data_IF_580938280918
#
_entry.id   IF_580938280918
#
_cell.length_a   1.000
_cell.length_b   1.000
_cell.length_c   1.000
_cell.angle_alpha   90.00
_cell.angle_beta   90.00
_cell.angle_gamma   90.00
#
_symmetry.space_group_name_H-M   'P 1'
#
loop_
_entity.id
_entity.type
_entity.pdbx_description
1 polymer ?
#
# COMPACT_ATOMS: atom_id res chain seq x y z
N UNK A 1 -41.14 -72.38 22.93
CA UNK A 1 -42.25 -71.43 23.42
C UNK A 1 -41.33 -70.53 24.33
N UNK A 2 -41.84 -68.83 23.96
CA UNK A 2 -42.81 -67.89 23.06
C UNK A 2 -41.99 -66.68 23.12
N UNK A 3 -41.56 -66.11 21.74
CA UNK A 3 -42.44 -64.61 21.07
C UNK A 3 -42.77 -63.94 22.30
N UNK A 4 -42.70 -62.44 22.35
CA UNK A 4 -42.54 -61.96 21.20
C UNK A 4 -42.40 -60.05 21.32
N UNK A 5 -40.81 -60.12 20.43
CA UNK A 5 -40.46 -58.60 20.56
C UNK A 5 -41.80 -57.88 19.93
N UNK A 6 -41.52 -56.68 20.50
CA UNK A 6 -42.75 -55.35 20.06
C UNK A 6 -41.80 -54.71 19.21
N UNK A 7 -42.49 -54.49 17.91
CA UNK A 7 -41.85 -53.75 16.69
C UNK A 7 -42.90 -52.47 16.35
N UNK A 8 -42.78 -51.42 15.52
CA UNK A 8 -43.35 -50.51 14.89
C UNK A 8 -43.57 -49.14 15.97
N UNK A 9 -43.35 -48.50 15.62
CA UNK A 9 -43.47 -47.10 15.28
C UNK A 9 -42.26 -46.79 14.34
N UNK A 10 -43.16 -46.83 12.78
CA UNK A 10 -42.73 -46.38 11.69
C UNK A 10 -43.56 -45.24 11.44
N UNK A 11 -43.45 -43.97 11.48
CA UNK A 11 -44.12 -42.84 10.40
C UNK A 11 -42.57 -41.67 10.28
N UNK A 12 -41.85 -42.01 9.55
CA UNK A 12 -40.78 -41.00 8.86
C UNK A 12 -41.99 -40.69 7.43
N UNK A 13 -41.94 -39.09 7.27
CA UNK A 13 -42.55 -38.89 6.74
C UNK A 13 -42.08 -37.03 6.51
N UNK A 14 -40.99 -37.11 5.40
CA UNK A 14 -40.98 -35.95 4.71
C UNK A 14 -40.34 -35.02 5.40
N UNK A 15 -38.90 -34.82 5.35
CA UNK A 15 -38.19 -33.21 5.03
C UNK A 15 -36.81 -33.46 4.25
N UNK A 16 -37.04 -33.84 2.89
CA UNK A 16 -35.60 -34.04 2.44
C UNK A 16 -35.81 -33.09 1.05
N UNK A 17 -34.34 -32.23 1.10
CA UNK A 17 -34.20 -31.62 -0.26
C UNK A 17 -34.75 -30.15 -0.23
N UNK A 18 -33.89 -29.27 -0.06
CA UNK A 18 -33.67 -28.42 -0.97
C UNK A 18 -32.71 -27.16 -0.61
N UNK A 19 -31.07 -26.67 -0.26
CA UNK A 19 -30.98 -25.49 -0.08
C UNK A 19 -29.29 -25.79 -0.37
N UNK A 20 -28.79 -26.69 -1.36
CA UNK A 20 -27.84 -26.26 -1.78
C UNK A 20 -27.75 -25.15 -2.72
N UNK A 21 -27.78 -24.48 -2.43
CA UNK A 21 -27.21 -22.85 -3.11
C UNK A 21 -25.51 -22.83 -3.26
N UNK A 22 -25.33 -23.85 -3.56
CA UNK A 22 -23.84 -23.17 -4.29
C UNK A 22 -24.47 -22.53 -5.50
N UNK A 23 -24.07 -21.48 -5.71
CA UNK A 23 -24.00 -20.89 -6.56
C UNK A 23 -22.61 -20.61 -6.90
N UNK A 24 -22.29 -21.77 -7.75
CA UNK A 24 -21.19 -21.96 -8.40
C UNK A 24 -21.04 -20.73 -9.72
N UNK A 25 -20.40 -19.48 -9.72
CA UNK A 25 -20.42 -18.59 -10.39
C UNK A 25 -19.68 -19.32 -11.14
N UNK A 26 -20.10 -19.75 -11.99
CA UNK A 26 -19.24 -19.89 -13.39
C UNK A 26 -18.42 -18.67 -14.02
N UNK A 27 -17.05 -18.72 -13.88
CA UNK A 27 -16.52 -17.62 -14.87
C UNK A 27 -16.41 -17.60 -16.10
N UNK A 28 -17.95 -17.10 -16.38
CA UNK A 28 -17.90 -17.23 -18.42
C UNK A 28 -16.42 -16.36 -18.41
N UNK A 29 -15.36 -16.95 -19.13
CA UNK A 29 -14.40 -16.77 -19.59
C UNK A 29 -14.74 -15.44 -20.89
N UNK A 30 -14.73 -14.36 -20.52
CA UNK A 30 -14.90 -13.26 -21.44
C UNK A 30 -14.05 -13.24 -22.35
N UNK A 31 -14.86 -13.48 -23.46
CA UNK A 31 -14.44 -13.46 -25.30
C UNK A 31 -13.82 -12.42 -25.53
N UNK A 32 -12.56 -12.41 -25.70
CA UNK A 32 -11.94 -10.90 -26.12
C UNK A 32 -11.37 -11.20 -27.32
N UNK A 33 -11.93 -12.24 -28.02
CA UNK A 33 -11.49 -12.38 -30.02
C UNK A 33 -12.32 -11.28 -30.89
N UNK A 34 -13.35 -10.56 -30.29
CA UNK A 34 -13.62 -9.51 -31.29
C UNK A 34 -12.62 -8.45 -30.65
N UNK A 35 -12.27 -7.85 -29.79
CA UNK A 35 -11.49 -7.29 -29.75
C UNK A 35 -10.40 -7.01 -30.20
N UNK A 36 -9.74 -8.72 -30.14
CA UNK A 36 -8.09 -8.21 -30.55
C UNK A 36 -8.54 -8.35 -32.00
N UNK A 37 -9.64 -8.84 -32.74
CA UNK A 37 -9.29 -8.74 -34.30
C UNK A 37 -9.79 -7.46 -34.50
N UNK A 38 -10.68 -6.36 -33.92
CA UNK A 38 -10.64 -5.06 -34.24
C UNK A 38 -9.31 -3.85 -33.86
N UNK A 39 -8.74 -4.44 -33.06
CA UNK A 39 -7.66 -4.21 -32.81
C UNK A 39 -6.33 -3.73 -33.86
N UNK A 40 -6.31 -5.59 -34.14
CA UNK A 40 -5.96 -6.14 -35.22
C UNK A 40 -5.92 -5.35 -36.50
N UNK A 41 -7.01 -4.93 -37.23
CA UNK A 41 -7.67 -4.29 -38.16
C UNK A 41 -7.14 -2.55 -37.83
N UNK A 42 -6.97 -2.46 -36.75
CA UNK A 42 -6.64 -1.05 -36.16
C UNK A 42 -5.00 -0.70 -36.57
N UNK A 43 -4.21 -1.55 -36.08
CA UNK A 43 -2.79 -1.81 -36.36
C UNK A 43 -2.20 -1.86 -37.48
N UNK A 44 -2.99 -2.13 -38.13
CA UNK A 44 -2.87 -2.65 -39.80
C UNK A 44 -3.09 -1.77 -40.89
N UNK A 45 -3.70 -0.68 -40.03
CA UNK A 45 -3.88 0.85 -41.03
C UNK A 45 -2.96 1.89 -40.11
N UNK A 46 -2.89 1.60 -38.96
CA UNK A 46 -2.20 2.68 -37.92
C UNK A 46 -0.73 1.69 -36.93
N UNK A 47 0.07 1.41 -37.85
CA UNK A 47 1.19 0.26 -37.20
C UNK A 47 1.74 1.02 -35.96
N UNK A 48 1.81 2.43 -35.70
CA UNK A 48 2.25 2.93 -34.82
C UNK A 48 1.42 3.38 -32.99
N UNK A 49 0.14 2.82 -33.53
CA UNK A 49 -0.96 3.37 -32.77
C UNK A 49 -0.32 3.04 -31.28
N UNK A 50 -0.32 3.27 -30.47
CA UNK A 50 0.38 2.84 -29.13
C UNK A 50 -0.68 1.84 -27.82
N UNK A 51 -1.73 3.21 -28.22
CA UNK A 51 -2.94 2.42 -27.60
C UNK A 51 -3.53 1.25 -28.03
N UNK A 52 -3.56 0.96 -29.44
CA UNK A 52 -3.68 -0.73 -29.73
C UNK A 52 -3.25 -1.52 -29.41
N UNK A 53 -1.84 -1.41 -29.46
CA UNK A 53 -0.58 -1.75 -29.14
C UNK A 53 -0.69 -2.46 -27.35
N UNK A 54 -0.60 -1.29 -26.63
CA UNK A 54 -1.14 -1.25 -24.85
C UNK A 54 -2.29 -2.56 -25.11
N UNK A 55 -3.67 -2.42 -25.72
CA UNK A 55 -4.62 -3.07 -25.17
C UNK A 55 -5.17 -4.49 -25.60
N UNK A 56 -4.08 -4.62 -27.19
CA UNK A 56 -4.16 -5.98 -27.56
C UNK A 56 -3.09 -6.66 -26.67
N UNK A 57 -1.94 -6.13 -26.34
CA UNK A 57 -1.01 -6.69 -25.40
C UNK A 57 -2.31 -6.89 -23.94
N UNK A 58 -2.70 -6.36 -23.41
CA UNK A 58 -4.01 -6.76 -22.12
C UNK A 58 -4.26 -8.23 -22.55
N UNK A 59 -5.49 -7.63 -23.79
CA UNK A 59 -6.21 -8.91 -23.98
C UNK A 59 -5.74 -9.88 -24.19
N UNK A 60 -4.20 -10.18 -25.34
CA UNK A 60 -3.58 -11.29 -25.15
C UNK A 60 -3.26 -11.96 -23.76
N UNK A 61 -3.00 -11.41 -22.83
CA UNK A 61 -2.74 -11.63 -21.20
C UNK A 61 -3.97 -12.50 -21.08
N UNK A 62 -4.88 -11.76 -20.91
CA UNK A 62 -6.32 -12.75 -20.33
C UNK A 62 -6.99 -14.07 -21.37
N UNK A 63 -6.50 -13.57 -22.85
CA UNK A 63 -6.59 -14.56 -23.49
C UNK A 63 -5.53 -16.02 -22.91
N UNK A 64 -4.46 -16.24 -21.89
CA UNK A 64 -3.35 -16.54 -22.23
C UNK A 64 -2.31 -16.71 -22.81
N UNK A 65 -2.55 -15.56 -23.97
CA UNK A 65 -1.40 -15.81 -25.05
C UNK A 65 -0.13 -14.85 -24.75
N UNK A 66 0.69 -15.00 -23.48
CA UNK A 66 1.72 -14.64 -22.72
C UNK A 66 2.73 -13.96 -23.61
N UNK A 67 2.99 -14.73 -24.77
CA UNK A 67 3.84 -14.70 -25.58
C UNK A 67 3.95 -13.12 -26.66
N UNK A 68 2.70 -13.21 -27.29
CA UNK A 68 1.87 -12.11 -27.74
C UNK A 68 2.01 -11.22 -27.21
N UNK A 69 1.04 -11.38 -25.64
CA UNK A 69 0.96 -10.34 -24.77
C UNK A 69 2.25 -9.30 -23.96
N UNK A 70 3.26 -9.93 -24.24
CA UNK A 70 4.88 -10.16 -24.11
C UNK A 70 5.09 -8.88 -25.37
N UNK A 71 5.36 -9.59 -26.43
CA UNK A 71 5.64 -8.55 -27.96
C UNK A 71 5.14 -7.19 -27.70
N UNK A 72 3.50 -7.45 -27.65
CA UNK A 72 2.99 -6.11 -27.96
C UNK A 72 2.75 -5.52 -26.79
N UNK A 73 3.07 -5.16 -25.36
CA UNK A 73 3.14 -4.65 -24.62
C UNK A 73 5.03 -4.03 -24.09
N UNK A 74 6.01 -4.71 -25.02
CA UNK A 74 7.24 -4.16 -24.73
C UNK A 74 7.40 -3.77 -25.97
N UNK A 75 7.01 -3.68 -27.01
CA UNK A 75 6.80 -2.88 -28.17
C UNK A 75 6.32 -1.65 -27.83
N UNK A 76 5.23 -1.10 -27.32
CA UNK A 76 4.67 -0.01 -26.60
C UNK A 76 5.41 0.64 -25.51
N UNK A 77 5.82 -0.19 -24.62
CA UNK A 77 6.44 0.05 -23.82
C UNK A 77 8.44 0.82 -23.94
N UNK A 78 8.77 0.26 -25.31
CA UNK A 78 10.01 0.99 -25.51
C UNK A 78 9.54 2.77 -26.05
N UNK A 79 8.44 2.94 -26.59
CA UNK A 79 7.87 4.43 -26.77
C UNK A 79 7.05 4.65 -25.94
N UNK A 80 6.59 4.35 -25.39
CA UNK A 80 6.11 5.02 -23.95
C UNK A 80 6.22 4.43 -22.86
N UNK A 81 7.75 4.37 -22.12
CA UNK A 81 7.57 3.65 -20.84
C UNK A 81 6.93 4.22 -19.37
N UNK A 82 6.30 4.96 -19.40
CA UNK A 82 5.17 5.53 -18.38
C UNK A 82 3.67 5.23 -18.31
N UNK A 83 3.17 4.32 -19.67
CA UNK A 83 2.07 4.51 -19.32
C UNK A 83 1.33 3.32 -18.31
N UNK A 84 0.68 3.50 -17.18
CA UNK A 84 0.10 2.38 -16.42
C UNK A 84 -0.09 0.89 -16.83
N UNK A 85 -0.72 1.26 -17.41
CA UNK A 85 -1.35 -0.42 -17.95
C UNK A 85 -0.68 -0.87 -18.80
N UNK A 86 0.63 -0.42 -19.24
CA UNK A 86 2.18 -1.02 -19.89
C UNK A 86 2.71 -1.92 -18.74
N UNK A 87 2.77 -1.15 -17.92
CA UNK A 87 3.89 -0.76 -16.85
C UNK A 87 2.69 -2.45 -16.18
N UNK A 88 1.67 -2.55 -15.66
CA UNK A 88 0.84 -2.98 -14.44
C UNK A 88 1.16 -4.44 -15.50
N UNK A 89 0.56 -4.39 -16.47
CA UNK A 89 0.27 -5.75 -17.57
C UNK A 89 1.80 -6.31 -17.36
N UNK A 90 2.58 -5.66 -17.68
CA UNK A 90 4.56 -6.23 -17.78
C UNK A 90 4.95 -6.93 -16.93
N UNK A 91 4.60 -5.79 -15.69
CA UNK A 91 4.72 -6.52 -13.97
C UNK A 91 3.70 -7.92 -13.56
N UNK A 92 2.48 -8.10 -14.20
CA UNK A 92 1.79 -9.54 -14.25
C UNK A 92 2.48 -10.65 -14.83
N UNK A 93 3.07 -10.41 -16.19
CA UNK A 93 3.87 -11.02 -16.92
C UNK A 93 4.94 -11.68 -16.42
N UNK A 94 5.71 -10.59 -15.72
CA UNK A 94 6.99 -11.47 -14.89
C UNK A 94 6.33 -11.79 -13.53
N UNK A 95 5.53 -11.90 -13.23
CA UNK A 95 4.44 -12.71 -11.86
C UNK A 95 4.23 -14.09 -12.28
N UNK A 96 3.73 -13.98 -13.49
CA UNK A 96 3.28 -15.29 -14.37
C UNK A 96 5.08 -15.99 -14.71
N UNK A 97 5.76 -15.34 -14.97
CA UNK A 97 7.46 -16.08 -15.19
C UNK A 97 7.67 -16.39 -14.30
N UNK A 98 7.66 -16.21 -12.76
CA UNK A 98 8.07 -16.34 -11.53
C UNK A 98 8.89 -15.14 -11.22
N UNK A 99 9.16 -14.14 -12.28
CA UNK A 99 10.31 -13.10 -12.29
C UNK A 99 10.10 -12.22 -10.88
N UNK A 100 10.28 -12.58 -9.96
CA UNK A 100 9.15 -11.52 -8.84
C UNK A 100 9.77 -9.95 -8.92
N UNK A 101 11.46 -10.03 -8.87
CA UNK A 101 12.16 -8.88 -9.01
C UNK A 101 11.92 -8.17 -9.93
N UNK A 102 12.00 -8.87 -11.13
CA UNK A 102 11.33 -8.16 -12.46
C UNK A 102 10.26 -6.95 -12.70
N UNK A 103 9.01 -7.79 -11.75
CA UNK A 103 8.00 -7.57 -11.48
C UNK A 103 7.94 -6.30 -10.70
N UNK A 104 8.37 -5.96 -9.63
CA UNK A 104 8.73 -5.56 -8.74
C UNK A 104 9.05 -4.25 -9.33
N UNK A 105 10.15 -4.47 -9.96
CA UNK A 105 10.83 -3.00 -10.52
C UNK A 105 10.00 -2.36 -11.38
N UNK A 106 9.28 -3.17 -11.91
CA UNK A 106 7.81 -1.86 -12.92
C UNK A 106 6.98 -1.53 -12.40
N UNK A 107 5.88 -2.27 -11.07
CA UNK A 107 5.59 -1.97 -10.28
C UNK A 107 5.80 -0.80 -9.10
N UNK A 108 7.10 -0.87 -9.13
CA UNK A 108 7.45 0.43 -7.88
C UNK A 108 7.65 1.68 -8.73
N UNK A 109 7.43 1.99 -10.20
CA UNK A 109 7.25 2.80 -11.00
C UNK A 109 5.83 3.75 -10.71
N UNK A 110 5.17 3.40 -9.53
CA UNK A 110 3.97 3.72 -9.66
C UNK A 110 3.60 5.08 -8.91
N UNK A 111 5.24 5.64 -8.59
CA UNK A 111 5.74 6.93 -8.16
C UNK A 111 5.48 8.01 -9.80
N UNK A 112 5.43 7.39 -10.69
CA UNK A 112 5.78 8.16 -11.83
C UNK A 112 4.43 8.03 -12.94
N UNK A 113 3.51 7.53 -12.38
CA UNK A 113 2.15 7.58 -12.88
C UNK A 113 1.30 8.38 -12.76
N UNK A 114 0.05 8.92 -13.42
CA UNK A 114 -1.17 9.74 -12.91
C UNK A 114 -1.71 8.63 -11.08
N UNK A 115 -1.60 9.65 -10.84
CA UNK A 115 -2.71 9.24 -9.43
C UNK A 115 -3.87 9.39 -9.43
N UNK A 116 -4.06 9.40 -10.55
CA UNK A 116 -5.83 9.21 -10.59
C UNK A 116 -6.37 7.63 -11.42
N UNK A 117 -5.24 7.25 -12.18
CA UNK A 117 -4.92 6.03 -12.30
C UNK A 117 -5.26 4.63 -11.55
N UNK A 118 -6.72 4.06 -12.33
CA UNK A 118 -6.66 2.44 -11.23
C UNK A 118 -5.26 1.57 -11.30
N UNK A 119 -4.70 1.43 -11.88
CA UNK A 119 -3.60 0.55 -12.42
C UNK A 119 -2.54 0.92 -11.55
N UNK A 120 -2.13 2.18 -11.38
CA UNK A 120 -1.25 3.18 -10.22
C UNK A 120 -1.64 2.27 -8.68
N UNK A 121 -3.00 2.32 -8.50
CA UNK A 121 -3.37 1.28 -7.02
C UNK A 121 -2.85 -0.30 -6.72
N UNK A 122 -3.37 -0.55 -7.97
CA UNK A 122 -2.94 -2.13 -8.20
C UNK A 122 -1.17 -2.16 -7.96
N UNK A 123 -0.93 -1.54 -8.78
CA UNK A 123 1.22 -1.35 -8.90
C UNK A 123 1.49 -1.07 -7.28
N UNK A 124 1.40 0.16 -6.51
CA UNK A 124 1.37 0.09 -5.62
C UNK A 124 1.26 -1.27 -4.55
N UNK A 125 -0.18 -1.50 -4.38
CA UNK A 125 -0.36 -2.51 -3.65
C UNK A 125 0.26 -3.72 -4.21
N UNK A 126 0.44 -4.13 -5.29
CA UNK A 126 1.48 -5.24 -5.70
C UNK A 126 3.13 -5.00 -5.35
N UNK A 127 3.42 -3.52 -5.22
CA UNK A 127 4.85 -3.79 -4.86
C UNK A 127 5.02 -4.06 -3.34
N UNK A 128 3.99 -3.13 -2.46
CA UNK A 128 4.27 -3.38 -0.81
C UNK A 128 3.99 -5.24 -0.67
N UNK A 129 2.72 -5.69 -1.18
CA UNK A 129 2.64 -7.24 -1.14
C UNK A 129 3.84 -7.82 -0.88
N UNK A 130 4.49 -8.17 -2.37
CA UNK A 130 5.74 -8.96 -3.26
C UNK A 130 6.44 -8.20 -2.12
N UNK A 131 6.97 -6.57 -1.77
CA UNK A 131 8.17 -6.84 -1.04
C UNK A 131 7.87 -7.43 0.30
N UNK A 132 6.85 -7.32 0.77
CA UNK A 132 6.80 -7.80 2.41
C UNK A 132 7.07 -9.13 2.33
N UNK A 133 6.53 -10.39 1.20
CA UNK A 133 7.23 -11.59 0.82
C UNK A 133 8.84 -11.52 0.90
N UNK A 134 9.21 -11.21 -0.05
CA UNK A 134 10.76 -10.87 -0.28
C UNK A 134 11.15 -10.71 1.22
N UNK A 135 11.10 -9.95 1.81
CA UNK A 135 11.68 -9.52 2.67
C UNK A 135 11.32 -10.52 3.93
N UNK A 136 10.43 -11.29 4.34
CA UNK A 136 10.58 -12.08 5.36
C UNK A 136 10.80 -13.26 4.95
N UNK A 137 10.97 -13.78 3.35
CA UNK A 137 11.96 -14.70 3.06
C UNK A 137 13.41 -14.21 3.21
N UNK A 138 13.80 -13.61 2.88
CA UNK A 138 14.94 -13.42 2.84
C UNK A 138 15.17 -13.19 4.74
N UNK A 139 14.65 -12.85 5.68
CA UNK A 139 14.78 -12.70 6.48
C UNK A 139 15.16 -13.58 7.52
N UNK A 140 14.06 -14.93 6.89
CA UNK A 140 14.28 -16.21 7.41
C UNK A 140 15.52 -17.07 6.94
N UNK A 141 16.24 -16.49 5.64
CA UNK A 141 17.23 -16.80 5.02
C UNK A 141 18.16 -16.42 5.83
N UNK A 142 18.18 -15.15 6.17
CA UNK A 142 19.64 -14.66 6.80
C UNK A 142 19.30 -14.91 8.81
N UNK A 143 18.73 -14.98 9.08
CA UNK A 143 18.33 -15.86 10.55
C UNK A 143 18.60 -17.22 10.59
N UNK A 144 18.36 -17.72 9.53
CA UNK A 144 19.07 -19.24 9.39
C UNK A 144 20.28 -19.63 9.62
N UNK A 145 21.05 -18.81 8.52
CA UNK A 145 22.36 -19.18 7.94
C UNK A 145 23.20 -18.32 8.96
N UNK A 146 24.02 -19.19 9.69
CA UNK A 146 25.38 -18.83 10.52
C UNK A 146 26.36 -17.92 9.26
N UNK A 147 26.36 -17.42 7.83
CA UNK A 147 26.99 -17.12 7.11
C UNK A 147 27.35 -15.86 7.42
N UNK A 148 28.44 -15.23 6.78
CA UNK A 148 29.41 -14.07 7.12
C UNK A 148 28.22 -12.91 6.49
N UNK A 149 27.85 -11.85 7.19
CA UNK A 149 27.18 -10.65 6.53
C UNK A 149 27.16 -10.43 5.62
N UNK A 150 26.51 -10.12 4.52
CA UNK A 150 26.58 -9.44 3.42
C UNK A 150 27.38 -8.37 3.29
N UNK A 151 28.52 -7.87 2.16
CA UNK A 151 29.77 -6.94 2.22
C UNK A 151 28.29 -5.48 2.57
N UNK A 152 29.05 -4.55 3.18
CA UNK A 152 28.17 -3.84 3.94
C UNK A 152 28.19 -2.39 2.53
N UNK A 153 27.36 -1.45 2.46
CA UNK A 153 27.62 -0.33 1.81
C UNK A 153 27.53 0.59 2.72
N UNK A 154 28.89 1.69 2.85
CA UNK A 154 28.80 2.48 3.41
C UNK A 154 27.91 3.62 3.71
N UNK A 155 26.92 3.99 2.49
CA UNK A 155 26.03 4.81 2.10
C UNK A 155 24.85 4.25 2.80
N UNK A 156 24.93 2.71 2.88
CA UNK A 156 23.68 2.82 3.24
C UNK A 156 23.47 2.18 5.08
N UNK A 157 22.34 2.73 5.74
CA UNK A 157 21.80 3.11 6.57
C UNK A 157 20.62 2.62 6.50
N UNK A 158 20.69 1.61 8.02
CA UNK A 158 19.48 0.90 8.79
C UNK A 158 18.87 1.89 9.68
N UNK A 159 17.40 2.05 9.78
CA UNK A 159 17.10 3.30 11.39
C UNK A 159 16.34 1.95 11.71
N UNK A 160 16.54 1.47 13.04
CA UNK A 160 15.71 0.57 13.67
C UNK A 160 14.79 1.21 14.45
N UNK A 161 13.61 0.57 14.62
CA UNK A 161 12.79 0.96 15.70
C UNK A 161 13.54 1.32 16.83
N UNK A 162 13.39 2.93 17.41
CA UNK A 162 13.46 2.87 19.21
C UNK A 162 12.88 1.89 19.71
N UNK A 163 13.22 1.36 20.98
CA UNK A 163 12.76 0.41 22.03
C UNK A 163 12.45 1.57 22.94
N UNK A 164 10.87 0.92 23.26
CA UNK A 164 10.54 2.00 24.50
C UNK A 164 10.62 1.56 25.61
N UNK A 165 11.13 2.09 26.92
CA UNK A 165 11.20 1.83 28.19
C UNK A 165 10.37 2.15 29.54
N UNK A 166 9.17 2.87 28.53
CA UNK A 166 8.68 4.10 29.43
C UNK A 166 7.15 2.85 30.54
N UNK A 167 6.59 2.95 31.94
CA UNK A 167 5.84 2.69 32.25
C UNK A 167 4.00 2.44 31.76
N UNK A 168 3.91 4.17 30.45
CA UNK A 168 2.49 3.74 30.16
C UNK A 168 2.78 3.05 28.94
N UNK A 169 2.44 2.30 28.87
CA UNK A 169 1.83 1.73 27.64
C UNK A 169 1.59 2.33 25.83
N UNK A 170 0.34 3.70 26.58
CA UNK A 170 0.18 4.35 25.25
C UNK A 170 1.00 4.72 24.61
N UNK A 171 2.23 4.71 25.32
CA UNK A 171 3.44 6.09 24.18
C UNK A 171 4.35 4.60 23.49
N UNK A 172 4.13 3.46 23.66
CA UNK A 172 4.62 2.54 23.28
C UNK A 172 5.03 2.73 21.86
N UNK A 173 3.91 3.38 20.69
CA UNK A 173 3.77 3.37 19.10
C UNK A 173 4.76 4.37 19.38
N UNK A 174 5.34 5.16 20.26
CA UNK A 174 5.77 6.48 19.00
C UNK A 174 7.53 5.74 19.44
N UNK A 175 7.67 5.26 19.62
CA UNK A 175 9.38 4.74 19.26
C UNK A 175 9.18 4.21 17.99
N UNK A 176 8.24 3.25 17.41
CA UNK A 176 8.23 3.00 16.09
C UNK A 176 8.00 4.14 15.14
N UNK A 177 7.08 5.25 15.63
CA UNK A 177 6.81 6.43 15.00
C UNK A 177 8.39 7.62 15.00
N UNK A 178 8.66 7.63 15.70
CA UNK A 178 9.94 8.41 15.40
C UNK A 178 10.91 7.86 14.70
N UNK A 179 10.90 6.59 14.26
CA UNK A 179 12.38 6.12 13.50
C UNK A 179 11.27 6.18 12.41
N UNK A 180 10.32 5.76 12.34
CA UNK A 180 9.75 6.32 10.78
C UNK A 180 9.81 7.58 9.95
N UNK A 181 9.73 8.91 11.10
CA UNK A 181 10.12 10.14 10.81
C UNK A 181 11.48 10.26 10.45
N UNK A 182 12.23 9.81 11.04
CA UNK A 182 13.62 9.62 10.65
C UNK A 182 13.84 8.89 9.68
N UNK A 183 13.53 7.74 9.01
CA UNK A 183 13.29 7.24 7.81
C UNK A 183 12.79 8.58 6.78
N UNK A 184 11.89 9.01 6.54
CA UNK A 184 10.86 9.98 5.60
C UNK A 184 11.75 11.40 5.61
N UNK A 185 12.76 11.92 6.79
CA UNK A 185 13.82 12.89 6.64
C UNK A 185 14.97 13.18 6.26
N UNK A 186 15.71 11.94 6.63
CA UNK A 186 16.67 11.06 5.83
C UNK A 186 16.73 10.65 4.62
N UNK A 187 15.20 9.89 3.77
CA UNK A 187 15.56 9.71 2.65
C UNK A 187 15.08 11.43 1.69
N UNK A 188 14.62 12.19 2.34
CA UNK A 188 14.83 13.53 1.76
C UNK A 188 16.71 13.71 0.94
N UNK A 189 17.64 12.84 1.29
CA UNK A 189 19.32 12.97 1.22
C UNK A 189 19.16 11.90 -0.16
N UNK A 190 19.12 12.79 -1.26
CA UNK A 190 19.16 11.39 -2.83
C UNK A 190 20.43 10.26 -2.48
N UNK A 191 21.65 10.40 -1.87
CA UNK A 191 22.83 9.95 -2.09
C UNK A 191 22.91 8.75 -0.96
N UNK A 192 21.86 9.08 -0.08
CA UNK A 192 21.71 8.11 1.45
C UNK A 192 20.70 6.99 1.15
N UNK A 193 21.59 5.45 1.00
CA UNK A 193 20.68 4.84 1.03
C UNK A 193 19.89 3.77 1.75
N UNK A 194 18.69 4.31 2.08
CA UNK A 194 18.01 3.75 3.29
C UNK A 194 17.54 2.21 3.41
N UNK A 195 17.92 1.50 3.86
CA UNK A 195 17.13 0.06 4.12
C UNK A 195 15.97 0.31 4.09
N UNK A 196 15.33 -0.50 3.57
CA UNK A 196 13.44 -0.21 3.80
C UNK A 196 12.95 -1.20 5.14
N UNK A 197 12.33 -0.16 6.05
CA UNK A 197 11.67 -0.50 7.10
C UNK A 197 11.26 -2.08 7.31
N UNK A 198 10.17 -2.84 6.67
CA UNK A 198 9.62 -3.91 5.96
C UNK A 198 11.07 -5.06 6.06
N UNK A 199 11.89 -4.63 5.81
CA UNK A 199 13.04 -5.71 6.26
C UNK A 199 13.95 -5.53 6.84
N UNK A 200 13.87 -4.85 7.72
CA UNK A 200 14.00 -4.49 9.10
C UNK A 200 13.64 -4.99 10.19
N UNK A 201 12.28 -5.01 10.05
CA UNK A 201 11.23 -5.67 10.71
C UNK A 201 11.12 -7.19 10.67
N UNK A 202 11.17 -7.96 9.18
CA UNK A 202 10.88 -8.80 9.59
C UNK A 202 11.95 -9.55 9.53
N UNK A 203 13.06 -8.97 9.94
CA UNK A 203 14.53 -9.94 10.28
C UNK A 203 14.50 -9.59 11.81
N UNK A 204 13.93 -8.37 12.62
CA UNK A 204 14.31 -8.34 13.68
C UNK A 204 13.06 -9.58 14.39
N UNK A 205 11.64 -9.70 13.93
CA UNK A 205 10.98 -10.62 14.52
C UNK A 205 11.79 -12.03 14.12
N UNK A 206 12.33 -12.14 12.90
CA UNK A 206 12.94 -13.72 12.52
C UNK A 206 13.95 -14.05 13.33
N UNK A 207 15.22 -13.24 13.71
CA UNK A 207 16.17 -13.45 14.94
C UNK A 207 16.15 -13.39 16.30
N UNK A 208 14.31 -12.21 16.49
CA UNK A 208 14.02 -12.86 17.67
C UNK A 208 13.45 -14.59 18.34
N UNK A 209 12.90 -14.95 17.19
CA UNK A 209 12.16 -16.16 16.82
C UNK A 209 12.95 -17.12 17.27
N UNK A 210 14.69 -17.10 15.98
CA UNK A 210 15.74 -17.77 16.39
C UNK A 210 16.51 -18.21 17.37
N UNK A 211 15.56 -17.24 18.30
CA UNK A 211 16.47 -17.18 19.77
C UNK A 211 18.32 -16.96 19.56
N UNK A 212 18.38 -16.88 18.53
CA UNK A 212 19.96 -16.49 18.01
C UNK A 212 20.38 -15.06 18.89
N UNK A 213 21.08 -15.15 19.85
CA UNK A 213 21.49 -14.25 20.98
C UNK A 213 20.86 -13.19 20.38
N UNK A 214 19.50 -12.44 20.60
CA UNK A 214 18.63 -11.57 21.03
C UNK A 214 19.56 -10.28 21.22
N UNK A 215 20.41 -9.58 19.98
CA UNK A 215 21.12 -8.78 19.65
C UNK A 215 20.44 -7.46 19.70
N UNK A 216 19.54 -6.57 20.72
CA UNK A 216 19.30 -5.00 20.75
C UNK A 216 20.31 -4.71 20.02
N UNK A 217 19.27 -3.77 18.62
CA UNK A 217 20.24 -3.06 18.00
C UNK A 217 20.69 -1.87 18.21
N UNK A 218 20.65 -1.35 19.32
CA UNK A 218 21.19 -0.24 20.44
C UNK A 218 22.16 -1.32 21.10
N UNK A 219 22.68 -2.36 21.13
CA UNK A 219 23.86 -2.75 21.44
C UNK A 219 24.76 -3.56 20.42
N UNK A 220 24.32 -3.87 19.32
CA UNK A 220 24.86 -4.76 18.45
C UNK A 220 24.73 -4.13 16.96
N UNK A 221 26.09 -3.83 16.03
CA UNK A 221 25.53 -3.66 14.25
C UNK A 221 24.83 -4.87 13.96
N UNK A 222 25.02 -6.05 14.76
CA UNK A 222 24.76 -7.55 13.72
C UNK A 222 23.70 -7.13 13.16
N UNK A 223 22.02 -6.93 13.68
CA UNK A 223 20.99 -7.10 12.70
C UNK A 223 21.33 -5.92 11.33
N UNK A 224 22.43 -4.87 11.66
CA UNK A 224 22.66 -4.11 10.03
C UNK A 224 23.35 -4.82 9.88
N UNK A 225 24.30 -5.30 10.03
CA UNK A 225 25.35 -6.34 9.06
C UNK A 225 24.56 -7.05 7.94
N UNK A 226 23.77 -7.88 8.59
CA UNK A 226 23.14 -8.61 7.87
C UNK A 226 22.01 -8.34 6.86
N UNK A 227 21.46 -6.62 7.30
CA UNK A 227 20.92 -6.44 6.22
C UNK A 227 21.71 -5.48 5.33
N UNK A 228 23.32 -5.49 5.12
CA UNK A 228 24.40 -4.57 4.33
C UNK A 228 24.60 -3.50 4.76
N UNK A 229 23.84 -2.94 5.97
CA UNK A 229 23.76 -1.56 5.99
C UNK A 229 25.00 -1.43 6.87
N UNK A 230 26.24 -0.09 5.87
CA UNK A 230 27.46 0.09 6.39
C UNK A 230 26.97 0.74 7.83
N UNK A 231 25.86 1.59 8.27
CA UNK A 231 25.28 2.64 9.13
C UNK A 231 24.22 2.22 9.56
N UNK A 232 24.39 1.99 11.31
CA UNK A 232 22.86 2.10 11.92
C UNK A 232 22.28 3.25 12.76
N UNK A 233 21.22 3.35 12.55
CA UNK A 233 20.53 4.33 14.17
C UNK A 233 19.74 3.43 14.65
N UNK A 234 20.16 3.43 16.12
CA UNK A 234 18.97 2.92 16.96
C UNK A 234 18.81 3.83 18.14
N UNK A 235 17.99 3.29 19.28
CA UNK A 235 17.71 4.07 20.31
C UNK A 235 16.74 3.17 21.66
N UNK A 236 16.64 4.27 22.71
CA UNK A 236 15.86 3.97 23.66
C UNK A 236 14.83 5.22 23.57
N UNK A 237 13.38 5.09 23.86
CA UNK A 237 12.80 6.12 23.99
C UNK A 237 12.24 5.78 25.37
N UNK A 238 12.11 6.65 26.26
CA UNK A 238 11.00 6.99 27.95
C UNK A 238 10.62 8.14 27.62
N UNK A 239 9.18 8.00 28.64
CA UNK A 239 8.18 9.23 28.88
C UNK A 239 8.31 8.85 30.21
N UNK A 240 9.00 9.56 30.69
CA UNK A 240 8.61 9.32 32.41
C UNK A 240 7.98 9.80 33.26
N UNK A 241 7.47 11.16 32.91
CA UNK A 241 5.90 12.06 32.60
C UNK A 241 4.92 11.88 31.62
N UNK A 242 4.04 12.32 32.35
CA UNK A 242 2.54 12.39 31.19
C UNK A 242 3.59 14.05 30.14
N UNK A 243 4.03 14.81 30.30
CA UNK A 243 4.81 15.87 29.73
C UNK A 243 6.16 15.77 28.99
N UNK A 244 6.76 15.08 30.12
CA UNK A 244 8.43 14.83 29.57
C UNK A 244 9.25 13.52 28.57
N UNK A 245 9.90 13.21 27.73
CA UNK A 245 10.65 12.67 27.15
C UNK A 245 11.88 12.50 27.43
N UNK A 246 12.71 11.21 27.21
CA UNK A 246 13.92 11.04 26.80
C UNK A 246 14.17 9.93 25.84
N UNK A 247 15.24 10.45 24.65
CA UNK A 247 15.36 9.65 23.74
C UNK A 247 17.09 9.69 23.98
N UNK A 248 17.66 8.53 24.14
CA UNK A 248 19.28 8.16 23.79
C UNK A 248 19.38 7.33 22.66
N UNK A 249 19.95 7.91 21.01
CA UNK A 249 20.32 7.43 20.33
C UNK A 249 21.64 7.03 20.12
N UNK A 250 21.74 5.44 19.82
CA UNK A 250 22.97 4.80 19.34
C UNK A 250 23.46 4.84 17.63
N UNK A 251 24.44 5.68 17.41
CA UNK A 251 24.96 5.70 16.04
C UNK A 251 26.22 4.58 16.18
N UNK A 252 25.88 3.56 14.90
CA UNK A 252 26.73 2.81 14.44
C UNK A 252 27.70 2.92 12.86
N UNK A 253 28.93 3.42 13.56
CA UNK A 253 29.61 3.44 12.04
C UNK A 253 30.19 2.13 11.91
N UNK A 254 29.44 0.65 11.25
CA UNK A 254 29.50 -0.42 10.94
C UNK A 254 30.87 -0.39 9.74
N UNK A 255 31.34 0.22 8.68
CA UNK A 255 32.19 0.45 7.59
C UNK A 255 33.00 0.57 8.40
N UNK A 256 33.49 1.82 9.01
CA UNK A 256 34.54 2.58 9.60
C UNK A 256 35.20 1.52 10.53
N UNK A 257 34.49 0.73 11.21
CA UNK A 257 34.70 -0.58 12.36
C UNK A 257 34.74 0.45 13.99
N UNK A 258 33.49 1.45 13.48
CA UNK A 258 33.58 2.76 15.33
C UNK A 258 32.60 1.86 15.91
N UNK A 259 32.78 2.48 16.93
CA UNK A 259 31.85 2.22 18.93
C UNK A 259 30.67 3.39 18.13
N UNK A 260 30.04 2.01 18.96
CA UNK A 260 28.19 3.10 18.86
C UNK A 260 29.08 4.74 19.45
N UNK A 261 28.51 5.03 19.13
CA UNK A 261 28.44 6.84 19.85
C UNK A 261 27.09 6.65 20.33
N UNK A 262 26.64 6.84 21.13
CA UNK A 262 25.10 7.56 22.39
C UNK A 262 24.92 9.01 22.41
N UNK A 263 24.16 9.81 22.46
CA UNK A 263 23.58 10.60 22.29
C UNK A 263 22.33 10.75 22.93
N UNK A 264 21.95 11.32 24.52
CA UNK A 264 21.17 11.18 24.82
C UNK A 264 20.54 12.63 24.94
N UNK A 265 19.16 12.78 25.27
CA UNK A 265 18.54 14.05 25.47
C UNK A 265 17.30 13.61 25.94
N UNK A 266 16.75 14.74 27.21
CA UNK A 266 15.63 15.32 27.23
C UNK A 266 14.90 16.19 27.14
N UNK A 267 13.48 16.31 26.50
CA UNK A 267 12.61 17.37 26.42
C UNK A 267 11.31 17.03 27.07
N UNK A 268 10.57 18.26 26.56
CA UNK A 268 9.12 17.97 26.83
C UNK A 268 8.22 17.22 26.04
N UNK A 269 7.60 16.49 25.87
CA UNK A 269 6.49 15.73 24.81
C UNK A 269 6.15 16.81 24.06
N UNK A 270 5.66 17.81 24.47
CA UNK A 270 5.44 18.18 23.39
C UNK A 270 6.46 18.76 22.35
N UNK A 271 7.63 19.04 22.64
CA UNK A 271 8.79 19.48 21.41
C UNK A 271 9.19 18.00 20.87
N UNK A 272 8.69 17.08 21.03
CA UNK A 272 9.45 15.35 20.35
C UNK A 272 9.35 16.04 18.76
N UNK A 273 8.98 16.07 18.04
CA UNK A 273 8.75 16.68 16.45
C UNK A 273 10.17 17.36 16.83
N UNK A 274 10.63 18.62 17.18
CA UNK A 274 11.98 18.96 17.03
C UNK A 274 13.26 18.55 17.88
N UNK A 275 13.04 17.63 18.89
CA UNK A 275 14.08 16.96 19.58
C UNK A 275 14.17 15.59 17.90
N UNK A 276 13.24 15.41 17.46
CA UNK A 276 13.49 14.58 16.26
C UNK A 276 14.35 14.72 15.13
N UNK A 277 14.02 16.52 14.59
CA UNK A 277 15.06 17.10 14.39
C UNK A 277 16.30 17.21 14.22
N UNK A 278 16.83 17.44 15.92
CA UNK A 278 17.95 17.35 16.22
C UNK A 278 18.70 15.73 15.43
N UNK A 279 18.00 14.97 16.45
CA UNK A 279 18.63 13.70 16.06
C UNK A 279 18.96 13.37 14.62
N UNK A 280 18.10 13.95 13.66
CA UNK A 280 18.22 13.50 12.08
C UNK A 280 19.35 14.82 11.56
N UNK A 281 19.90 15.74 12.60
CA UNK A 281 20.38 16.44 11.81
C UNK A 281 22.37 15.88 12.65
N UNK A 282 22.23 15.58 13.52
CA UNK A 282 22.99 14.28 14.31
C UNK A 282 23.59 13.53 13.31
N UNK A 283 23.19 12.68 13.25
CA UNK A 283 23.05 11.32 12.28
C UNK A 283 23.84 11.95 10.81
N UNK A 284 23.27 13.04 10.04
CA UNK A 284 23.85 14.13 9.14
C UNK A 284 25.34 13.87 9.40
N UNK A 285 25.29 15.25 10.44
CA UNK A 285 26.73 15.65 10.79
C UNK A 285 27.70 14.40 11.01
N UNK A 286 27.25 12.99 11.73
CA UNK A 286 28.08 12.00 11.70
C UNK A 286 28.68 11.27 10.69
N UNK A 287 27.41 11.18 9.35
CA UNK A 287 27.88 10.90 8.09
C UNK A 287 28.48 11.93 6.97
N UNK A 288 29.60 12.89 7.64
CA UNK A 288 29.38 14.07 7.10
C UNK A 288 28.71 14.60 5.57
N UNK A 289 27.79 14.58 5.94
CA UNK A 289 26.62 14.93 5.14
C UNK A 289 26.45 16.23 5.25
N UNK A 290 26.75 17.00 3.88
CA UNK A 290 26.47 18.50 3.72
C UNK A 290 25.02 18.71 3.22
N UNK A 291 24.20 19.62 4.26
CA UNK A 291 23.01 19.74 3.52
C UNK A 291 22.83 21.04 2.91
N UNK A 292 21.63 20.94 1.98
CA UNK A 292 21.59 22.35 0.95
C UNK A 292 20.48 22.77 1.84
N UNK A 293 20.32 24.38 1.83
CA UNK A 293 19.27 24.86 2.69
C UNK A 293 17.96 24.71 2.22
N UNK A 294 17.89 24.14 1.07
CA UNK A 294 16.30 23.43 0.48
C UNK A 294 15.87 22.53 1.08
N UNK A 295 17.17 20.87 1.33
CA UNK A 295 16.89 19.66 2.07
C UNK A 295 16.63 19.98 3.49
N UNK A 296 17.68 21.06 4.03
CA UNK A 296 17.07 21.41 5.39
C UNK A 296 16.14 21.89 5.95
N UNK A 297 15.56 22.53 4.79
CA UNK A 297 14.04 23.07 5.07
C UNK A 297 12.83 21.81 4.91
N UNK A 298 13.30 21.02 4.05
CA UNK A 298 12.43 20.13 4.19
C UNK A 298 12.19 18.92 5.12
N UNK A 299 13.38 18.94 5.55
CA UNK A 299 14.17 18.21 6.93
C UNK A 299 12.81 18.82 7.86
N UNK A 300 12.85 19.98 7.89
CA UNK A 300 12.40 20.80 9.12
C UNK A 300 11.05 20.90 8.94
N UNK A 301 10.15 20.38 8.46
CA UNK A 301 8.63 20.25 8.31
C UNK A 301 8.23 19.21 8.87
N UNK A 302 7.36 20.14 10.04
CA UNK A 302 6.83 18.76 11.03
C UNK A 302 5.46 17.99 10.31
N UNK A 303 4.78 17.17 10.79
CA UNK A 303 3.93 16.19 10.13
C UNK A 303 3.12 16.63 10.21
N UNK A 304 2.81 17.05 11.86
CA UNK A 304 1.49 17.48 12.44
C UNK A 304 2.00 18.19 13.97
N UNK A 305 0.26 18.94 13.95
CA UNK A 305 0.67 19.49 15.69
C UNK A 305 -0.38 19.23 16.52
N UNK A 306 -0.94 17.76 15.99
CA UNK A 306 -1.99 17.23 17.14
C UNK A 306 -0.89 15.85 17.27
N UNK A 307 -0.64 16.01 18.66
CA UNK A 307 0.37 14.79 19.33
C UNK A 307 -0.82 13.59 19.07
N UNK A 308 -2.10 13.35 19.59
CA UNK A 308 -2.81 12.33 19.07
C UNK A 308 -3.01 11.67 18.18
N UNK A 309 -3.05 12.74 16.89
CA UNK A 309 -3.05 12.22 16.31
C UNK A 309 -1.35 11.49 15.27
N UNK A 310 -0.56 11.79 15.61
CA UNK A 310 0.36 11.43 15.20
C UNK A 310 0.83 9.97 16.21
N UNK A 311 -0.11 10.10 17.45
CA UNK A 311 0.12 8.62 18.24
C UNK A 311 -0.69 7.38 17.17
N UNK A 312 -2.15 7.89 17.00
CA UNK A 312 -2.79 7.02 16.48
C UNK A 312 -1.97 6.53 15.10
N UNK A 313 -1.54 7.39 14.17
CA UNK A 313 -0.57 7.13 13.28
C UNK A 313 0.69 5.98 13.25
N UNK A 314 1.49 6.21 14.64
CA UNK A 314 2.20 5.50 15.06
C UNK A 314 1.73 3.98 15.46
N UNK A 315 0.73 4.15 16.01
CA UNK A 315 -0.66 2.79 16.34
C UNK A 315 -0.90 2.11 14.94
N UNK A 316 -0.88 3.03 14.12
CA UNK A 316 -1.79 2.16 12.82
C UNK A 316 0.02 1.43 12.11
N UNK A 317 0.97 2.68 12.21
CA UNK A 317 1.99 2.18 11.41
C UNK A 317 2.40 0.44 11.86
N UNK A 318 2.49 -0.01 13.74
CA UNK A 318 2.54 -1.14 14.47
C UNK A 318 1.90 -2.36 13.82
N UNK A 319 0.16 -1.87 13.44
CA UNK A 319 -0.47 -2.51 12.96
C UNK A 319 -0.93 -3.39 11.68
N UNK A 320 0.35 -2.64 10.94
CA UNK A 320 0.87 -2.09 9.66
C UNK A 320 1.85 -3.90 9.54
N UNK A 321 2.73 -3.22 10.58
CA UNK A 321 4.13 -4.18 10.83
C UNK A 321 3.66 -5.84 11.07
N UNK A 322 2.67 -5.92 12.36
CA UNK A 322 1.87 -6.75 12.56
C UNK A 322 1.03 -7.55 11.45
N UNK A 323 0.86 -6.82 10.69
CA UNK A 323 0.31 -7.53 9.18
C UNK A 323 -1.63 -7.10 9.83
N UNK A 324 -2.05 -6.52 10.94
CA UNK A 324 -3.39 -6.16 10.72
C UNK A 324 -3.48 -4.97 10.02
N UNK A 325 -3.98 -5.34 9.00
CA UNK A 325 -3.88 -4.13 8.01
C UNK A 325 -5.22 -3.42 8.17
N UNK A 326 -6.29 -4.17 8.32
CA UNK A 326 -7.70 -3.27 9.06
C UNK A 326 -7.76 -2.28 9.95
N UNK A 327 -6.68 -2.51 11.42
CA UNK A 327 -6.80 -2.24 12.35
C UNK A 327 -5.50 -0.83 12.26
N UNK A 328 -4.97 -1.12 10.74
CA UNK A 328 -3.94 0.01 10.52
C UNK A 328 -4.67 1.07 9.80
N UNK A 329 -5.73 0.97 9.03
CA UNK A 329 -6.40 1.58 8.06
C UNK A 329 -7.56 2.44 9.09
N UNK A 330 -7.91 1.77 10.37
CA UNK A 330 -8.91 2.68 11.05
C UNK A 330 -8.00 3.57 12.10
N UNK A 331 -7.07 2.83 11.98
CA UNK A 331 -5.80 4.23 13.29
C UNK A 331 -5.70 5.42 12.43
N UNK A 332 -5.19 4.99 11.01
CA UNK A 332 -4.72 6.12 10.28
C UNK A 332 -6.11 6.89 9.62
N UNK A 333 -7.22 6.57 9.83
CA UNK A 333 -8.09 7.15 9.19
C UNK A 333 -8.38 8.23 10.25
N UNK A 334 -8.72 7.25 11.84
CA UNK A 334 -9.17 8.59 12.55
C UNK A 334 -7.82 9.49 13.06
N UNK A 335 -6.43 9.24 12.61
CA UNK A 335 -5.67 10.45 12.71
C UNK A 335 -5.67 11.80 11.83
N UNK A 336 -6.02 10.82 10.54
CA UNK A 336 -6.57 12.25 9.56
C UNK A 336 -7.68 13.11 9.73
N UNK A 337 -8.88 12.49 10.84
CA UNK A 337 -9.89 12.83 11.15
C UNK A 337 -9.98 14.21 12.02
N UNK A 338 -8.44 14.06 13.19
CA UNK A 338 -8.04 14.54 14.18
C UNK A 338 -6.81 15.49 13.46
N UNK A 339 -6.65 15.40 12.62
CA UNK A 339 -5.64 16.76 11.56
C UNK A 339 -5.81 16.16 9.80
N UNK A 340 -6.84 17.20 9.53
CA UNK A 340 -6.94 16.91 8.00
C UNK A 340 -5.89 16.98 6.96
N UNK A 341 -4.89 17.72 7.74
CA UNK A 341 -3.26 18.14 6.84
C UNK A 341 -2.70 17.18 7.55
N UNK A 342 -2.63 16.31 7.91
CA UNK A 342 -1.70 15.26 8.55
C UNK A 342 -1.32 14.70 6.97
N UNK A 343 -0.54 14.69 6.25
CA UNK A 343 0.12 13.67 5.09
C UNK A 343 0.80 12.54 5.05
N UNK A 344 0.95 12.29 5.94
CA UNK A 344 2.27 11.05 6.15
C UNK A 344 1.24 9.87 7.05
N UNK A 345 -0.13 10.20 7.44
CA UNK A 345 -1.54 9.08 8.00
C UNK A 345 -2.31 9.08 6.49
N UNK A 346 -2.41 10.16 5.65
CA UNK A 346 -2.81 9.82 4.72
C UNK A 346 -2.68 9.06 3.37
N UNK A 347 -1.10 8.98 3.38
CA UNK A 347 -0.08 8.16 2.59
C UNK A 347 0.01 6.83 3.23
N UNK A 348 0.03 6.56 3.98
CA UNK A 348 0.22 5.01 4.62
C UNK A 348 -0.78 4.75 4.54
N UNK A 349 -2.74 5.34 5.33
CA UNK A 349 -3.81 4.84 4.84
C UNK A 349 -4.16 4.22 3.45
N UNK A 350 -3.70 5.29 2.73
CA UNK A 350 -3.72 4.81 0.86
C UNK A 350 -2.91 3.26 0.57
N UNK A 351 -1.41 3.28 1.08
CA UNK A 351 -0.59 2.80 0.77
C UNK A 351 -1.53 0.95 1.81
N UNK A 352 -1.69 1.02 2.66
CA UNK A 352 -2.48 -0.19 3.35
C UNK A 352 -3.60 -0.93 2.46
N UNK A 353 -4.75 0.51 2.15
CA UNK A 353 -5.74 0.08 1.50
C UNK A 353 -5.18 -0.85 0.18
N UNK A 354 -4.50 -0.24 -0.55
CA UNK A 354 -4.12 -0.60 -1.77
C UNK A 354 -3.50 -1.86 -1.57
N UNK A 355 -2.59 -1.62 -0.34
CA UNK A 355 -2.18 -3.20 -0.40
C UNK A 355 -3.20 -4.54 -0.12
N UNK A 356 -4.29 -3.85 0.49
CA UNK A 356 -5.05 -4.91 1.14
C UNK A 356 -5.99 -5.30 -0.45
N UNK A 357 -6.23 -4.29 -0.84
CA UNK A 357 -6.69 -4.26 -2.73
C UNK A 357 -6.51 -5.50 -3.31
N UNK A 358 -4.93 -5.01 -3.65
CA UNK A 358 -3.76 -6.08 -3.84
C UNK A 358 -3.04 -7.28 -3.67
N UNK A 359 -3.59 -7.18 -2.23
CA UNK A 359 -3.48 -8.46 -1.59
C UNK A 359 -3.84 -9.48 -2.30
N UNK A 360 -3.38 -10.89 -2.51
CA UNK A 360 -4.08 -12.02 -2.64
C UNK A 360 -3.12 -12.74 -4.34
N UNK A 361 -3.55 -14.21 -4.80
CA UNK A 361 -3.07 -14.39 -5.87
C UNK A 361 -2.89 -13.68 -6.63
N UNK A 362 -1.80 -13.89 -7.57
CA UNK A 362 -1.68 -13.22 -9.46
C UNK A 362 -2.83 -13.41 -10.34
N UNK A 363 -3.31 -14.28 -10.14
CA UNK A 363 -4.87 -14.35 -10.93
C UNK A 363 -5.64 -13.09 -10.16
N UNK A 364 -6.05 -13.19 -8.83
CA UNK A 364 -7.18 -12.39 -8.29
C UNK A 364 -6.79 -10.99 -8.85
N UNK A 365 -5.94 -10.80 -9.29
CA UNK A 365 -5.54 -9.18 -9.78
C UNK A 365 -5.33 -8.96 -11.43
N UNK A 366 -5.20 -10.15 -11.91
CA UNK A 366 -5.21 -10.66 -13.11
C UNK A 366 -7.28 -9.99 -13.40
N UNK A 367 -7.78 -10.68 -12.67
CA UNK A 367 -9.31 -10.53 -12.55
C UNK A 367 -9.89 -9.07 -12.63
N UNK A 368 -9.41 -8.28 -11.42
CA UNK A 368 -9.21 -7.25 -11.20
C UNK A 368 -9.38 -6.06 -12.21
N UNK A 369 -8.06 -6.04 -12.87
CA UNK A 369 -7.57 -6.15 -14.01
C UNK A 369 -8.44 -5.86 -15.03
N UNK A 370 -8.90 -7.11 -15.84
CA UNK A 370 -10.00 -7.75 -16.79
C UNK A 370 -11.62 -6.72 -16.27
N UNK A 371 -11.84 -6.76 -15.23
CA UNK A 371 -12.94 -6.12 -15.22
C UNK A 371 -12.83 -4.59 -14.90
N UNK A 372 -11.20 -3.78 -14.87
CA UNK A 372 -10.88 -2.68 -15.75
C UNK A 372 -11.47 -2.16 -17.31
N UNK A 373 -10.43 -3.38 -18.05
CA UNK A 373 -10.94 -2.86 -19.41
C UNK A 373 -12.30 -3.40 -19.92
N UNK A 374 -13.04 -4.40 -19.12
CA UNK A 374 -14.41 -4.64 -19.93
C UNK A 374 -15.26 -2.99 -18.97
N UNK A 375 -15.15 -2.36 -18.46
CA UNK A 375 -15.44 -1.18 -17.95
C UNK A 375 -15.28 0.08 -18.89
N UNK A 376 -13.82 0.01 -19.50
CA UNK A 376 -13.37 0.60 -20.69
C UNK A 376 -14.50 0.88 -22.11
N UNK A 377 -14.23 -0.79 -21.94
CA UNK A 377 -14.89 -1.33 -23.50
C UNK A 377 -16.44 -0.77 -23.72
N UNK A 378 -17.33 -1.34 -22.19
CA UNK A 378 -18.55 -0.92 -22.64
C UNK A 378 -19.28 0.51 -22.06
N UNK A 379 -18.51 1.02 -21.75
CA UNK A 379 -18.86 2.68 -22.37
C UNK A 379 -18.66 3.08 -23.53
N UNK A 380 -20.02 3.76 -24.39
CA UNK A 380 -20.03 4.41 -25.14
C UNK A 380 -19.71 6.07 -24.31
N UNK A 381 -18.82 6.42 -24.98
CA UNK A 381 -18.21 7.89 -24.48
C UNK A 381 -19.46 9.08 -24.26
N UNK A 382 -19.71 9.66 -23.23
CA UNK A 382 -21.07 10.36 -22.56
C UNK A 382 -20.63 11.32 -21.50
N UNK A 383 -20.57 12.77 -21.92
CA UNK A 383 -19.60 13.15 -20.95
C UNK A 383 -20.04 13.32 -19.26
N UNK A 384 -19.09 13.80 -18.78
CA UNK A 384 -19.23 13.82 -16.91
C UNK A 384 -19.54 12.27 -16.27
N UNK A 385 -17.77 12.38 -15.98
CA UNK A 385 -17.80 11.54 -14.58
C UNK A 385 -18.57 11.34 -13.71
N UNK A 386 -18.91 10.55 -13.32
CA UNK A 386 -20.11 9.47 -13.04
C UNK A 386 -19.49 9.50 -11.38
N UNK A 387 -19.06 10.57 -10.84
CA UNK A 387 -18.25 10.52 -9.41
C UNK A 387 -19.66 10.41 -8.29
N UNK A 388 -20.82 9.61 -8.46
CA UNK A 388 -21.86 8.92 -7.86
C UNK A 388 -21.69 7.67 -7.87
N UNK A 389 -21.44 7.26 -8.65
CA UNK A 389 -21.20 5.33 -8.75
C UNK A 389 -19.97 5.39 -7.59
N UNK A 390 -19.03 5.92 -7.75
CA UNK A 390 -17.42 5.76 -7.18
C UNK A 390 -17.74 6.41 -5.78
N UNK A 391 -18.42 6.96 -5.20
CA UNK A 391 -18.65 7.81 -3.87
C UNK A 391 -20.21 6.14 -3.59
N UNK A 392 -20.49 5.19 -4.32
CA UNK A 392 -21.69 4.44 -3.67
C UNK A 392 -21.10 3.35 -3.42
N UNK A 393 -19.76 3.31 -3.90
CA UNK A 393 -18.93 2.05 -3.74
C UNK A 393 -17.97 2.24 -2.96
N UNK A 394 -17.69 3.50 -2.26
CA UNK A 394 -16.75 4.11 -1.26
C UNK A 394 -17.32 3.71 0.41
N UNK A 395 -19.07 3.78 0.13
CA UNK A 395 -19.55 3.67 1.20
C UNK A 395 -20.08 2.60 1.48
N UNK A 396 -20.72 1.59 0.17
CA UNK A 396 -20.60 0.03 0.30
C UNK A 396 -19.37 -0.32 1.46
N UNK A 397 -17.85 0.11 0.96
CA UNK A 397 -17.09 -0.93 1.64
C UNK A 397 -16.87 -0.35 2.74
N UNK A 398 -17.27 0.79 3.63
CA UNK A 398 -17.05 1.34 5.03
C UNK A 398 -18.60 1.33 5.67
N UNK A 399 -19.27 0.63 5.01
CA UNK A 399 -20.38 0.51 6.18
C UNK A 399 -20.44 -1.53 6.09
N UNK A 400 -20.27 -1.78 7.10
CA UNK A 400 -20.86 -3.66 6.90
C UNK A 400 -22.40 -3.68 7.15
N UNK A 401 -22.79 -3.07 6.07
CA UNK A 401 -24.21 -3.80 6.22
C UNK A 401 -24.97 -3.81 5.22
N UNK A 402 -25.60 -4.91 4.23
CA UNK A 402 -25.82 -5.56 3.48
C UNK A 402 -27.13 -4.09 3.14
N UNK A 403 -27.41 -3.29 2.40
CA UNK A 403 -28.49 -2.15 2.05
C UNK A 403 -28.59 -2.64 0.83
N UNK A 404 -29.82 -3.42 0.64
CA UNK A 404 -30.77 -4.07 -0.31
C UNK A 404 -31.59 -3.10 -0.45
N UNK A 405 -31.66 -2.44 -1.61
CA UNK A 405 -32.60 -1.25 -2.22
C UNK A 405 -33.47 -1.73 -2.31
N UNK A 406 -35.09 -1.11 -1.27
CA UNK A 406 -35.73 -1.66 -2.09
C UNK A 406 -36.74 -1.25 -3.07
N UNK A 407 -37.62 -2.41 -3.75
CA UNK A 407 -37.94 -1.77 -5.35
C UNK A 407 -38.62 -0.83 -5.32
N UNK A 408 -37.69 0.71 -6.04
CA UNK A 408 -38.54 1.61 -6.09
C UNK A 408 -39.92 1.66 -6.94
N UNK A 409 -40.74 2.36 -6.07
CA UNK A 409 -42.27 1.82 -6.34
C UNK A 409 -42.92 3.43 -6.37
N UNK A 410 -42.02 4.35 -6.73
CA UNK A 410 -42.07 5.53 -7.10
C UNK A 410 -42.75 5.32 -8.46
N UNK A 411 -43.93 5.49 -9.30
CA UNK A 411 -44.31 5.20 -10.48
C UNK A 411 -43.37 6.67 -10.84
N UNK A 412 -42.63 6.94 -12.14
CA UNK A 412 -42.31 7.98 -13.07
C UNK A 412 -43.50 9.12 -13.23
N UNK A 413 -43.28 10.24 -13.00
CA UNK A 413 -43.46 11.21 -12.99
C UNK A 413 -44.30 11.56 -14.26
N UNK A 414 -45.67 11.17 -14.47
CA UNK A 414 -46.38 11.89 -16.09
C UNK A 414 -46.10 13.31 -16.08
N UNK A 415 -45.46 13.47 -17.39
CA UNK A 415 -45.55 14.84 -17.78
C UNK A 415 -46.60 15.67 -17.20
N UNK A 416 -46.59 16.29 -16.37
CA UNK A 416 -47.72 17.70 -16.04
C UNK A 416 -47.56 18.81 -17.34
N UNK A 417 -47.31 18.58 -18.56
CA UNK A 417 -46.76 19.53 -19.47
C UNK A 417 -48.15 19.81 -20.21
N UNK A 418 -49.26 19.92 -19.73
CA UNK A 418 -50.71 19.95 -20.44
C UNK A 418 -51.73 20.89 -19.70
N UNK A 419 -51.33 21.24 -18.75
CA UNK A 419 -52.02 22.43 -18.32
C UNK A 419 -51.39 23.98 -17.87
N UNK A 420 -52.19 24.60 -19.05
CA UNK A 420 -51.85 25.77 -19.33
C UNK A 420 -52.13 26.74 -18.07
N UNK A 421 -50.68 26.92 -17.14
CA UNK A 421 -50.46 28.42 -16.32
C UNK A 421 -49.60 28.89 -16.51
N UNK A 422 -49.33 30.17 -17.45
CA UNK A 422 -48.30 31.26 -17.71
C UNK A 422 -47.40 31.37 -16.54
N UNK A 423 -46.07 30.62 -16.91
CA UNK A 423 -44.65 31.11 -16.36
C UNK A 423 -44.18 32.34 -17.75
N UNK A 424 -43.97 33.26 -17.78
CA UNK A 424 -43.20 34.43 -18.51
C UNK A 424 -42.13 33.74 -19.00
N UNK A 425 -41.16 34.11 -20.14
CA UNK A 425 -40.56 34.10 -20.88
C UNK A 425 -39.04 34.78 -19.52
N UNK A 426 -37.94 34.30 -19.25
CA UNK A 426 -37.00 34.73 -18.72
C UNK A 426 -36.44 35.56 -19.13
N UNK A 427 -35.99 36.39 -18.64
CA UNK A 427 -35.12 37.22 -19.89
C UNK A 427 -33.70 37.17 -19.98
N UNK A 428 -33.27 37.88 -20.97
CA UNK A 428 -32.04 37.27 -21.65
C UNK A 428 -30.44 37.62 -20.62
N UNK A 429 -29.36 37.03 -20.75
CA UNK A 429 -28.29 36.84 -20.41
C UNK A 429 -26.95 38.32 -20.30
N UNK A 430 -26.79 39.14 -19.50
CA UNK A 430 -25.90 40.18 -20.47
C UNK A 430 -25.08 40.13 -20.93
N UNK A 431 -24.22 40.39 -21.87
CA UNK A 431 -23.15 40.30 -22.24
C UNK A 431 -21.73 40.85 -22.28
N UNK A 432 -21.26 39.60 -22.47
CA UNK A 432 -19.60 39.35 -22.06
C UNK A 432 -18.95 40.53 -21.76
N UNK A 433 -17.91 40.87 -21.05
CA UNK A 433 -17.43 41.90 -20.80
C UNK A 433 -16.05 42.50 -21.86
N UNK A 434 -15.80 43.92 -22.13
CA UNK A 434 -14.72 44.02 -23.41
C UNK A 434 -13.37 43.84 -22.49
#
# INVERSE_FOLDING_TARGET
MLLRKWYWGACCALFLSACAGNSFVQNQDKDFTDDVDRLMIRLQNEPENLRAMRDLGAYFFHLKQYDKAKYYLMDAYKRESKDPKILFYLGLLFEFEDQTENAMRLYQRFDQVSRFSEYRKLMQGRYYFLQRQLAKENAAKLARSEQAAPRTDANALAVFPFEYKGSNPDFEPLARGLSEMMIIDLGIIPDLKLVERVRIVELSKELALAQSGATDPTTSPRPGQLLGAGQVVGGILDVPSEDRLSVSMSYWDIAGNGNPTVTSKEEQLAELFRLQKEMVFEVVGKMGIQLTPEMRNKILTVPTKNIRAFLLYCQGLENEDNGQFRAAQDNFSTAIQLDGSFGMAREAGERVENTVDAAGSKEDIAAAAEEMIVKESGGQVGPQDNLLGNRFKTLNNSIGSNFRPGEDARKPLENAFDSGSGLGTLPEPPPPPQ
#
